data_IF_955298502925
#
_entry.id   IF_955298502925
#
_cell.length_a   1.000
_cell.length_b   1.000
_cell.length_c   1.000
_cell.angle_alpha   90.00
_cell.angle_beta   90.00
_cell.angle_gamma   90.00
#
_symmetry.space_group_name_H-M   'P 1'
#
loop_
_entity.id
_entity.type
_entity.pdbx_description
1 polymer ?
#
# COMPACT_ATOMS: atom_id res chain seq x y z
N UNK A 1 1.60 11.75 -26.24
CA UNK A 1 2.74 11.48 -25.21
C UNK A 1 2.35 9.85 -24.41
N UNK A 2 3.64 9.01 -24.07
CA UNK A 2 3.51 7.64 -23.59
C UNK A 2 3.08 7.68 -21.82
N UNK A 3 2.18 7.51 -21.66
CA UNK A 3 2.01 7.38 -20.37
C UNK A 3 2.49 6.55 -19.40
N UNK A 4 2.94 6.82 -17.87
CA UNK A 4 3.85 5.72 -17.31
C UNK A 4 2.50 4.68 -16.40
N UNK A 5 1.55 5.08 -16.14
CA UNK A 5 0.67 3.83 -15.60
C UNK A 5 -0.37 3.56 -17.01
N UNK A 6 -0.77 1.71 -16.83
CA UNK A 6 -1.73 1.28 -17.83
C UNK A 6 -2.50 0.57 -16.88
N UNK A 7 -4.02 1.05 -17.43
CA UNK A 7 -4.60 -0.45 -16.43
C UNK A 7 -5.40 -1.40 -17.63
N UNK A 8 -4.34 -2.58 -17.44
CA UNK A 8 -5.23 -4.01 -18.24
C UNK A 8 -6.84 -3.69 -18.00
N UNK A 9 -7.64 -4.24 -19.21
CA UNK A 9 -8.90 -3.80 -19.25
C UNK A 9 -9.41 -5.04 -18.58
N UNK A 10 -8.99 -6.59 -19.21
CA UNK A 10 -9.53 -7.47 -18.75
C UNK A 10 -9.53 -7.86 -17.30
N UNK A 11 -8.53 -7.39 -16.34
CA UNK A 11 -7.97 -7.60 -14.85
C UNK A 11 -8.38 -6.96 -13.65
N UNK A 12 -8.55 -5.40 -14.23
CA UNK A 12 -8.59 -4.27 -13.77
C UNK A 12 -7.02 -4.34 -13.06
N UNK A 13 -5.97 -5.06 -13.34
CA UNK A 13 -4.19 -4.66 -12.81
C UNK A 13 -4.08 -3.51 -13.25
N UNK A 14 -3.26 -2.20 -12.62
CA UNK A 14 -2.58 -1.20 -12.64
C UNK A 14 -1.19 -1.72 -12.51
N UNK A 15 -0.94 -1.64 -13.69
CA UNK A 15 1.28 -1.45 -14.07
C UNK A 15 1.65 -0.19 -14.15
N UNK A 16 2.33 0.47 -13.56
CA UNK A 16 3.29 1.42 -13.69
C UNK A 16 4.60 1.38 -13.60
N UNK A 17 5.13 2.21 -15.30
CA UNK A 17 6.79 1.58 -14.96
C UNK A 17 7.40 2.84 -15.39
N UNK A 18 8.55 3.54 -14.21
CA UNK A 18 9.29 4.48 -14.38
C UNK A 18 10.65 4.36 -15.17
N UNK A 19 10.84 3.40 -15.83
CA UNK A 19 12.16 3.19 -16.49
C UNK A 19 12.85 2.96 -15.30
N UNK A 20 13.12 3.09 -14.29
CA UNK A 20 13.87 2.56 -12.82
C UNK A 20 13.37 1.64 -11.83
N UNK A 21 12.16 1.51 -12.14
CA UNK A 21 11.51 0.13 -11.61
C UNK A 21 9.94 -0.08 -12.61
N UNK A 22 9.13 -0.61 -12.24
CA UNK A 22 7.82 -1.44 -12.91
C UNK A 22 7.44 -1.83 -11.40
N UNK A 23 5.85 -1.34 -11.36
CA UNK A 23 5.06 -2.07 -9.96
C UNK A 23 3.46 -2.25 -10.48
N UNK A 24 3.37 -3.70 -10.22
CA UNK A 24 1.59 -3.96 -10.02
C UNK A 24 0.77 -4.06 -9.05
N UNK A 25 -0.32 -3.40 -9.26
CA UNK A 25 -1.53 -3.12 -8.06
C UNK A 25 -2.60 -4.12 -8.75
N UNK A 26 -3.22 -5.23 -8.12
CA UNK A 26 -4.13 -5.99 -8.34
C UNK A 26 -5.19 -5.33 -7.70
N UNK A 27 -6.36 -5.26 -8.69
CA UNK A 27 -7.24 -5.15 -8.37
C UNK A 27 -8.30 -5.59 -7.16
N UNK A 28 -8.83 -4.99 -5.73
CA UNK A 28 -9.36 -5.31 -4.62
C UNK A 28 -7.68 -5.33 -3.76
N UNK A 29 -6.77 -5.55 -4.03
CA UNK A 29 -5.40 -4.93 -2.72
C UNK A 29 -5.36 -3.88 -2.47
N UNK A 30 -5.23 -3.18 -1.66
CA UNK A 30 -4.80 -2.23 -1.07
C UNK A 30 -3.26 -1.63 -1.08
N UNK A 31 -2.45 -2.08 -1.72
CA UNK A 31 -0.75 -2.33 -2.17
C UNK A 31 0.09 -2.60 -3.32
N UNK A 32 0.29 -1.76 -4.08
CA UNK A 32 0.87 -2.92 -5.27
C UNK A 32 1.68 -3.87 -5.08
N UNK A 33 1.95 -5.72 -5.41
CA UNK A 33 2.28 -7.04 -5.06
C UNK A 33 3.06 -7.47 -5.89
N UNK A 34 3.82 -6.56 -7.13
CA UNK A 34 4.69 -6.99 -7.51
C UNK A 34 5.21 -5.92 -8.29
N UNK A 35 7.31 -6.08 -8.22
CA UNK A 35 7.54 -5.22 -8.86
C UNK A 35 8.83 -5.83 -9.14
N UNK A 36 9.48 -5.15 -10.77
CA UNK A 36 10.61 -5.44 -11.38
C UNK A 36 11.01 -4.20 -11.38
N UNK A 37 12.64 -4.40 -11.50
CA UNK A 37 13.39 -3.03 -11.72
C UNK A 37 13.29 -2.96 -13.53
N UNK A 38 14.30 -1.41 -13.46
CA UNK A 38 14.72 -1.56 -14.77
C UNK A 38 15.20 -2.16 -16.04
N UNK A 39 15.83 -2.68 -15.56
CA UNK A 39 16.16 -4.20 -16.21
C UNK A 39 15.35 -5.17 -16.69
N UNK A 40 14.26 -4.77 -15.83
CA UNK A 40 13.03 -6.41 -16.28
C UNK A 40 13.14 -7.26 -15.26
N UNK A 41 14.19 -7.38 -14.43
CA UNK A 41 14.29 -8.38 -12.86
C UNK A 41 13.74 -8.45 -12.13
N UNK A 42 12.63 -9.31 -11.73
CA UNK A 42 12.12 -9.48 -10.38
C UNK A 42 12.41 -8.79 -9.69
N UNK A 43 12.00 -8.17 -8.25
CA UNK A 43 12.08 -7.99 -6.75
C UNK A 43 11.76 -9.17 -6.24
N UNK A 44 12.18 -9.53 -5.02
CA UNK A 44 12.07 -10.93 -4.37
C UNK A 44 9.96 -10.38 -3.84
N UNK A 45 9.69 -11.34 -3.74
CA UNK A 45 8.25 -11.24 -3.23
C UNK A 45 7.87 -9.94 -1.96
N UNK A 46 6.82 -9.28 -1.99
CA UNK A 46 6.70 -8.19 -0.91
C UNK A 46 5.24 -8.70 -0.45
N UNK A 47 5.20 -8.18 1.55
CA UNK A 47 4.06 -8.98 1.57
C UNK A 47 3.64 -7.71 2.92
N UNK A 48 2.60 -7.69 3.39
CA UNK A 48 2.57 -6.69 4.75
C UNK A 48 1.53 -7.37 5.76
N UNK A 49 1.18 -7.01 6.50
CA UNK A 49 0.66 -6.85 7.93
C UNK A 49 0.73 -5.46 8.38
N UNK A 50 -0.48 -4.77 7.96
CA UNK A 50 -0.58 -3.19 8.74
C UNK A 50 -1.78 -3.41 9.36
N UNK A 51 -1.86 -3.65 10.27
CA UNK A 51 -2.72 -4.31 11.39
C UNK A 51 -2.80 -3.36 12.21
N UNK A 52 -4.15 -3.47 12.90
CA UNK A 52 -5.20 -2.47 14.06
C UNK A 52 -5.50 -3.86 15.15
N UNK A 53 -4.83 -3.38 16.49
CA UNK A 53 -5.93 -4.43 17.41
C UNK A 53 -6.33 -3.80 18.10
N UNK A 54 -7.55 -4.33 19.03
CA UNK A 54 -8.26 -3.84 19.94
C UNK A 54 -9.00 -5.07 20.98
N UNK A 55 -9.56 -4.54 21.79
CA UNK A 55 -10.36 -5.76 22.46
C UNK A 55 -11.13 -6.81 22.32
N UNK A 56 -11.08 -6.52 21.08
CA UNK A 56 -11.62 -8.05 20.39
C UNK A 56 -10.63 -8.61 19.45
N UNK A 57 -9.57 -8.50 19.22
CA UNK A 57 -8.44 -8.49 18.79
C UNK A 57 -8.15 -8.32 17.37
N UNK A 58 -7.24 -8.90 16.71
CA UNK A 58 -6.32 -8.27 15.49
C UNK A 58 -7.42 -8.09 14.35
N UNK A 59 -6.90 -7.07 13.18
CA UNK A 59 -7.61 -6.60 12.36
C UNK A 59 -6.26 -5.98 11.12
N UNK A 60 -6.64 -6.54 9.56
CA UNK A 60 -5.53 -6.58 8.86
C UNK A 60 -5.88 -5.85 7.51
N UNK A 61 -5.16 -5.49 7.10
CA UNK A 61 -5.25 -4.30 5.92
C UNK A 61 -4.87 -5.18 4.66
N UNK A 62 -3.78 -6.51 4.49
CA UNK A 62 -3.77 -7.17 3.63
C UNK A 62 -5.14 -8.54 3.59
N UNK A 63 -5.88 -8.45 4.38
CA UNK A 63 -6.99 -9.27 4.13
C UNK A 63 -8.51 -8.74 3.76
N UNK A 64 -8.38 -7.82 2.97
CA UNK A 64 -9.34 -6.99 2.24
C UNK A 64 -8.88 -7.22 0.49
N UNK A 65 -9.84 -7.47 -0.28
CA UNK A 65 -9.54 -7.66 -1.27
C UNK A 65 -10.81 -7.69 -2.11
N UNK A 66 -11.66 -6.34 -1.68
CA UNK A 66 -12.58 -5.63 -2.36
C UNK A 66 -12.21 -3.85 -2.18
N UNK A 67 -10.40 -3.50 -2.29
CA UNK A 67 -10.06 -2.34 -1.76
C UNK A 67 -10.64 -1.54 -3.47
N UNK A 68 -10.79 -0.57 -3.47
CA UNK A 68 -11.56 0.14 -4.74
C UNK A 68 -10.69 1.19 -4.87
N UNK A 69 -10.03 1.12 -6.05
CA UNK A 69 -8.98 2.33 -6.54
C UNK A 69 -9.43 3.47 -8.03
N UNK A 70 -9.06 4.95 -7.56
CA UNK A 70 -9.24 5.91 -7.86
C UNK A 70 -8.03 6.67 -8.75
N UNK A 71 -7.93 6.94 -9.97
CA UNK A 71 -6.78 6.98 -10.40
C UNK A 71 -6.85 8.87 -10.48
N UNK A 72 -5.67 9.37 -9.96
CA UNK A 72 -6.19 11.03 -9.66
C UNK A 72 -5.07 11.59 -10.72
N UNK A 73 -3.77 10.65 -11.37
CA UNK A 73 -3.19 11.54 -12.28
C UNK A 73 -2.30 9.99 -12.79
N UNK A 74 -2.22 10.36 -13.76
CA UNK A 74 -1.54 9.33 -15.32
C UNK A 74 -1.17 10.18 -16.33
N UNK A 75 -0.17 10.81 -16.27
CA UNK A 75 1.00 11.58 -16.90
C UNK A 75 2.13 10.90 -17.57
N UNK A 76 3.33 11.47 -18.71
CA UNK A 76 4.40 10.75 -19.26
C UNK A 76 5.42 10.90 -17.78
N UNK A 77 4.78 11.81 -17.08
CA UNK A 77 5.81 12.58 -16.00
C UNK A 77 5.68 11.61 -14.31
N UNK A 78 4.15 11.58 -14.03
CA UNK A 78 3.85 11.29 -12.79
C UNK A 78 2.41 10.33 -13.13
N UNK A 79 2.38 9.28 -12.29
CA UNK A 79 1.30 8.47 -11.81
C UNK A 79 0.84 8.90 -10.22
N UNK A 80 -0.61 8.78 -10.09
CA UNK A 80 -0.94 9.27 -8.48
C UNK A 80 -2.55 8.63 -8.42
N UNK A 81 -2.59 7.95 -7.65
CA UNK A 81 -3.70 6.68 -7.09
C UNK A 81 -4.13 6.36 -5.94
N UNK A 82 -5.29 6.56 -5.71
CA UNK A 82 -5.64 6.14 -4.22
C UNK A 82 -6.41 4.65 -4.33
N UNK A 83 -5.90 4.10 -2.87
CA UNK A 83 -6.91 2.62 -2.80
C UNK A 83 -7.68 2.88 -1.47
N UNK A 84 -8.64 2.67 -1.17
CA UNK A 84 -9.30 2.35 -0.40
C UNK A 84 -9.86 0.96 0.01
N UNK A 85 -10.04 0.99 1.10
CA UNK A 85 -10.70 -0.42 1.65
C UNK A 85 -10.77 -0.17 3.20
N UNK A 86 -10.68 -1.39 4.02
CA UNK A 86 -10.99 -1.44 5.53
C UNK A 86 -10.18 -2.67 5.88
N UNK A 87 -9.83 -2.76 7.83
CA UNK A 87 -9.24 -3.64 7.92
C UNK A 87 -10.17 -4.92 8.28
N UNK A 88 -9.82 -5.92 8.37
CA UNK A 88 -10.55 -6.80 8.20
C UNK A 88 -9.99 -8.22 8.73
N UNK A 89 -11.10 -9.32 9.23
CA UNK A 89 -10.54 -10.43 9.98
C UNK A 89 -10.84 -11.68 9.35
N UNK A 90 -9.76 -12.56 9.33
CA UNK A 90 -9.25 -14.16 8.70
C UNK A 90 -9.69 -15.14 9.84
N UNK A 91 -10.58 -14.76 10.61
CA UNK A 91 -10.95 -15.52 11.69
C UNK A 91 -11.92 -16.93 11.12
N UNK A 92 -13.09 -16.58 9.76
CA UNK A 92 -14.04 -17.31 9.48
C UNK A 92 -13.80 -16.79 7.78
N UNK A 93 -14.11 -18.12 7.43
CA UNK A 93 -14.90 -18.10 5.82
C UNK A 93 -15.63 -18.41 5.21
N UNK A 94 -16.87 -17.64 4.57
CA UNK A 94 -16.80 -16.80 3.98
C UNK A 94 -16.68 -15.26 4.56
N UNK A 95 -16.01 -14.61 3.92
CA UNK A 95 -16.10 -12.82 4.24
C UNK A 95 -15.49 -12.66 5.36
N UNK A 96 -14.28 -12.13 5.17
CA UNK A 96 -13.54 -11.49 6.19
C UNK A 96 -14.37 -10.37 7.09
N UNK A 97 -14.71 -10.19 8.37
CA UNK A 97 -15.30 -9.68 8.99
C UNK A 97 -14.66 -8.03 9.28
N UNK A 98 -15.27 -7.31 8.47
CA UNK A 98 -14.53 -5.64 8.51
C UNK A 98 -14.92 -4.73 9.52
N UNK A 99 -13.79 -4.22 9.72
CA UNK A 99 -13.77 -3.52 10.91
C UNK A 99 -14.71 -1.98 10.98
N UNK A 100 -16.12 -1.97 11.02
CA UNK A 100 -17.30 -1.28 10.94
C UNK A 100 -16.59 0.05 11.75
N UNK A 101 -16.59 1.33 11.02
CA UNK A 101 -16.52 2.70 11.55
C UNK A 101 -15.20 2.72 11.49
N UNK A 102 -13.86 2.13 10.32
CA UNK A 102 -12.65 2.53 9.93
C UNK A 102 -12.88 2.33 8.90
N UNK A 103 -12.09 3.13 7.86
CA UNK A 103 -11.49 2.78 6.59
C UNK A 103 -9.96 3.30 6.38
N UNK A 104 -9.18 2.74 5.26
CA UNK A 104 -8.10 2.86 5.25
C UNK A 104 -8.06 4.17 3.69
N UNK A 105 -7.67 4.95 3.49
CA UNK A 105 -7.03 5.73 2.05
C UNK A 105 -5.35 5.59 2.08
N UNK A 106 -4.88 4.78 1.12
CA UNK A 106 -3.22 4.94 0.68
C UNK A 106 -3.17 6.10 -0.57
N UNK A 107 -2.59 6.86 -0.38
CA UNK A 107 -2.39 7.72 -1.71
C UNK A 107 -0.92 7.63 -2.53
N UNK A 108 -0.71 6.50 -3.39
CA UNK A 108 0.42 6.40 -3.79
C UNK A 108 0.52 7.52 -5.16
N UNK A 109 1.93 7.93 -4.92
CA UNK A 109 2.50 8.98 -5.68
C UNK A 109 3.93 8.42 -6.19
N UNK A 110 4.03 8.27 -7.57
CA UNK A 110 4.89 7.72 -8.31
C UNK A 110 5.32 8.70 -9.58
N UNK A 111 7.13 9.11 -9.54
CA UNK A 111 7.10 10.23 -10.52
C UNK A 111 8.29 9.30 -11.48
N UNK A 112 8.33 9.56 -12.90
CA UNK A 112 9.11 8.95 -13.79
C UNK A 112 10.44 9.51 -13.58
N UNK A 113 11.22 8.53 -14.31
CA UNK A 113 13.16 8.37 -13.62
C UNK A 113 13.22 8.06 -11.80
N UNK A 114 12.57 8.34 -11.08
CA UNK A 114 12.61 8.64 -9.38
C UNK A 114 12.35 6.90 -9.04
N UNK A 115 13.57 6.19 -8.15
CA UNK A 115 13.25 5.31 -7.78
C UNK A 115 12.35 4.97 -5.85
N UNK A 116 11.69 5.90 -5.89
CA UNK A 116 10.84 6.12 -4.94
C UNK A 116 8.93 6.20 -5.47
N UNK A 117 8.74 5.87 -4.50
CA UNK A 117 7.43 5.73 -4.47
C UNK A 117 7.11 6.05 -2.91
N UNK A 118 6.26 7.73 -3.19
CA UNK A 118 5.75 7.90 -2.12
C UNK A 118 4.47 7.37 -2.02
N UNK A 119 3.75 6.81 -0.33
CA UNK A 119 2.91 6.70 -0.18
C UNK A 119 2.41 7.67 1.30
N UNK A 120 1.41 8.12 0.88
CA UNK A 120 0.68 9.22 1.92
C UNK A 120 -1.19 8.02 2.67
N UNK A 121 -0.53 8.23 3.59
CA UNK A 121 -2.11 6.99 4.21
C UNK A 121 -2.59 7.59 5.43
N UNK A 122 -4.08 7.26 5.29
CA UNK A 122 -4.83 8.46 6.12
C UNK A 122 -5.55 7.09 6.68
N UNK A 123 -6.39 6.88 8.34
CA UNK A 123 -7.19 6.32 8.90
C UNK A 123 -7.99 7.55 8.35
N UNK A 124 -9.74 6.87 7.67
CA UNK A 124 -10.69 7.66 7.56
C UNK A 124 -11.72 7.06 8.67
N UNK A 125 -13.13 8.21 9.07
CA UNK A 125 -14.01 7.98 10.11
C UNK A 125 -13.11 7.25 12.10
N UNK A 126 -14.03 7.78 12.94
CA UNK A 126 -13.45 6.94 14.31
C UNK A 126 -14.71 6.35 15.00
N UNK A 127 -13.83 5.26 15.12
CA UNK A 127 -14.63 4.06 16.27
C UNK A 127 -14.87 4.49 17.59
N UNK A 128 -15.50 3.96 19.00
CA UNK A 128 -15.67 5.08 20.25
C UNK A 128 -14.47 3.76 21.13
N UNK A 129 -14.15 3.10 20.29
CA UNK A 129 -12.94 2.72 21.39
C UNK A 129 -11.28 2.30 20.52
N UNK A 130 -10.31 2.40 22.16
CA UNK A 130 -9.26 2.79 21.45
C UNK A 130 -8.73 1.59 20.91
N UNK A 131 -7.71 1.89 19.52
CA UNK A 131 -7.40 1.14 18.71
C UNK A 131 -5.51 1.06 18.68
N UNK A 132 -5.17 0.01 18.49
CA UNK A 132 -3.63 -0.52 18.52
C UNK A 132 -2.98 -0.31 17.14
N UNK A 133 -2.07 0.80 16.56
CA UNK A 133 -1.84 0.62 14.90
C UNK A 133 -0.47 -0.03 14.96
N UNK A 134 -0.30 -1.32 14.66
CA UNK A 134 0.57 -1.97 14.07
C UNK A 134 0.97 -2.19 12.71
N UNK A 135 1.69 -0.88 12.22
CA UNK A 135 2.25 -0.73 10.73
C UNK A 135 3.41 -1.13 10.58
N UNK A 136 3.23 -2.73 10.04
CA UNK A 136 4.40 -3.32 9.55
C UNK A 136 4.67 -3.20 8.16
N UNK A 137 5.17 -1.77 8.09
CA UNK A 137 5.42 -1.52 6.24
C UNK A 137 6.62 -2.25 5.34
N UNK A 138 6.99 -1.76 4.33
CA UNK A 138 6.70 -3.12 3.19
C UNK A 138 5.56 -3.88 2.72
N UNK A 139 5.65 -5.06 3.61
CA UNK A 139 7.12 -5.76 3.76
C UNK A 139 7.79 -6.88 3.13
N UNK A 140 9.39 -6.66 3.23
CA UNK A 140 10.25 -7.09 2.18
C UNK A 140 11.43 -7.90 2.68
N UNK A 141 11.60 -8.49 1.14
CA UNK A 141 13.12 -9.33 1.73
C UNK A 141 14.20 -9.02 0.49
N UNK A 142 15.45 -8.24 0.76
CA UNK A 142 16.03 -8.16 -0.09
C UNK A 142 15.73 -7.22 -1.85
N UNK A 143 16.20 -6.01 -1.56
CA UNK A 143 16.82 -5.30 -2.97
C UNK A 143 15.90 -4.28 -2.63
N UNK A 144 14.83 -4.22 -1.47
CA UNK A 144 13.98 -3.27 -1.67
C UNK A 144 13.97 -2.32 -0.15
N UNK A 145 14.39 -1.15 -0.25
CA UNK A 145 14.97 -0.65 0.66
C UNK A 145 14.14 0.04 1.42
N UNK A 146 14.33 0.82 2.65
CA UNK A 146 13.14 1.63 3.18
C UNK A 146 13.58 3.12 3.99
N UNK A 147 13.15 3.90 3.59
CA UNK A 147 13.62 5.76 3.91
C UNK A 147 12.48 6.12 5.00
N UNK A 148 12.18 5.35 6.13
CA UNK A 148 10.57 6.07 7.07
C UNK A 148 10.67 6.96 7.17
N UNK A 149 9.88 8.18 6.84
CA UNK A 149 9.48 9.43 7.52
C UNK A 149 8.40 9.59 8.08
N UNK A 150 7.87 8.91 9.38
CA UNK A 150 7.06 9.03 9.79
C UNK A 150 6.89 8.14 11.48
N UNK A 151 5.97 8.46 12.31
CA UNK A 151 6.12 7.93 13.38
C UNK A 151 6.60 6.64 13.76
N UNK A 152 7.61 6.34 15.16
CA UNK A 152 8.40 4.72 14.62
C UNK A 152 7.14 3.46 15.09
N UNK A 153 7.71 2.65 14.72
CA UNK A 153 6.98 1.43 14.81
C UNK A 153 6.96 1.15 16.16
N UNK A 154 5.82 0.54 16.61
CA UNK A 154 5.97 -0.41 17.96
C UNK A 154 5.02 1.08 18.87
N UNK A 155 4.65 2.56 18.50
CA UNK A 155 3.45 3.16 19.59
C UNK A 155 2.39 2.66 18.87
N UNK A 156 1.70 3.11 20.40
CA UNK A 156 0.09 3.02 20.08
C UNK A 156 -0.26 4.18 19.79
N UNK A 157 -1.44 4.74 19.10
CA UNK A 157 -2.30 5.62 18.55
C UNK A 157 -3.36 5.58 18.78
N UNK A 158 -3.87 6.66 19.41
CA UNK A 158 -5.07 7.38 19.55
C UNK A 158 -5.46 7.54 18.29
N UNK A 159 -6.39 6.61 17.68
CA UNK A 159 -6.46 6.55 16.35
C UNK A 159 -7.12 7.60 16.03
N UNK A 160 -8.37 8.54 16.22
CA UNK A 160 -8.91 9.73 15.80
C UNK A 160 -8.56 10.13 14.56
N UNK A 161 -7.29 10.17 14.65
CA UNK A 161 -6.65 10.61 12.57
C UNK A 161 -4.92 10.29 12.53
N UNK A 162 -4.82 8.76 12.26
CA UNK A 162 -3.57 8.21 12.26
C UNK A 162 -3.51 8.84 10.48
N UNK A 163 -2.41 9.78 10.34
CA UNK A 163 -2.05 10.68 9.61
C UNK A 163 -0.08 10.03 9.12
N UNK A 164 0.32 9.45 8.23
CA UNK A 164 1.57 9.80 8.07
C UNK A 164 2.22 9.54 6.39
N UNK A 165 3.28 9.83 6.42
CA UNK A 165 4.21 8.76 4.56
C UNK A 165 5.23 8.27 4.85
N UNK A 166 5.65 7.52 4.09
CA UNK A 166 6.31 6.62 3.65
C UNK A 166 7.17 6.81 2.41
N UNK A 167 7.87 6.82 2.41
CA UNK A 167 8.99 6.37 1.39
C UNK A 167 9.20 5.04 1.14
N UNK A 168 8.87 4.24 -0.18
CA UNK A 168 9.55 2.73 -0.44
C UNK A 168 11.04 3.13 -2.06
N UNK A 169 11.98 2.58 -1.50
CA UNK A 169 12.92 3.09 -2.21
C UNK A 169 13.93 1.82 -3.18
N UNK A 170 13.41 1.53 -4.18
CA UNK A 170 13.66 0.13 -5.03
C UNK A 170 15.32 0.80 -5.03
N UNK A 171 16.14 -0.39 -4.74
CA UNK A 171 18.05 -0.75 -4.69
C UNK A 171 18.24 -1.88 -5.55
N UNK A 172 18.48 -1.81 -6.89
CA UNK A 172 19.43 -2.89 -7.44
C UNK A 172 20.62 -2.99 -6.80
N UNK A 173 20.74 -4.31 -5.53
CA UNK A 173 21.77 -4.34 -4.71
C UNK A 173 22.88 -4.66 -6.36
N UNK A 174 23.69 -4.01 -6.75
CA UNK A 174 25.18 -4.05 -7.68
C UNK A 174 25.74 -5.52 -7.18
N UNK A 175 26.22 -6.26 -7.40
CA UNK A 175 27.03 -7.56 -7.04
C UNK A 175 28.78 -7.10 -7.05
#
# INVERSE_FOLDING_TARGET
>A
MKKIGFIEPDSGFVRVNTQRFGCTFFHGHMFPVYFVSGSGKAFPGVSWRDELTDETGVWRLQDDRWAEFNLLDNSPERFVMECTGTFCRNDLRPFSRGLSGVSACFRYTIEAGNPVIRVEAKLTNSVPRQLEHSALFPVTAGGVTRDFIGPPPGKVWNTNQLNFTALIRMKEHRK
#
